data_IF_029787423888
#
_entry.id   IF_029787423888
#
_cell.length_a   1.000
_cell.length_b   1.000
_cell.length_c   1.000
_cell.angle_alpha   90.00
_cell.angle_beta   90.00
_cell.angle_gamma   90.00
#
_symmetry.space_group_name_H-M   'P 1'
#
loop_
_entity.id
_entity.type
_entity.pdbx_description
1 polymer ?
#
# COMPACT_ATOMS: atom_id res chain seq x y z
N UNK A 1 77.82 19.73 21.49
CA UNK A 1 76.73 19.98 19.78
C UNK A 1 75.89 18.80 19.39
N UNK A 2 75.40 18.37 20.35
CA UNK A 2 74.39 17.13 20.45
C UNK A 2 72.82 17.07 20.54
N UNK A 3 72.27 18.32 21.48
CA UNK A 3 71.34 18.54 22.00
C UNK A 3 70.35 19.10 20.87
N UNK A 4 70.88 20.17 20.30
CA UNK A 4 70.18 20.72 19.21
C UNK A 4 69.46 20.07 18.09
N UNK A 5 70.22 18.63 17.19
CA UNK A 5 69.39 17.69 16.70
C UNK A 5 68.37 17.18 17.23
N UNK A 6 68.25 16.38 18.29
CA UNK A 6 67.29 15.28 18.80
C UNK A 6 65.89 17.08 19.29
N UNK A 7 65.99 17.76 18.85
CA UNK A 7 64.63 19.12 19.66
C UNK A 7 64.09 19.14 17.99
N UNK A 8 64.64 19.20 17.08
CA UNK A 8 64.20 19.75 15.52
C UNK A 8 63.68 18.29 15.23
N UNK A 9 64.11 16.99 15.37
CA UNK A 9 63.34 15.89 14.93
C UNK A 9 62.48 15.64 15.49
N UNK A 10 62.32 16.25 16.90
CA UNK A 10 61.31 16.04 17.42
C UNK A 10 60.21 17.15 16.61
N UNK A 11 60.67 18.43 16.82
CA UNK A 11 59.82 19.24 16.40
C UNK A 11 58.72 18.66 14.46
N UNK A 12 59.82 18.44 13.70
CA UNK A 12 59.80 17.77 12.54
C UNK A 12 58.59 16.70 12.97
N UNK A 13 58.78 15.74 13.84
CA UNK A 13 57.81 14.34 13.47
C UNK A 13 56.50 14.86 14.25
N UNK A 14 56.56 16.06 15.40
CA UNK A 14 55.23 16.07 15.67
C UNK A 14 54.94 16.93 14.66
N UNK A 15 54.80 18.16 13.66
CA UNK A 15 54.56 18.45 12.63
C UNK A 15 53.87 17.68 11.74
N UNK A 16 54.58 16.62 11.10
CA UNK A 16 53.98 15.23 10.39
C UNK A 16 53.34 14.65 10.74
N UNK A 17 53.11 14.41 12.27
CA UNK A 17 51.34 13.73 12.91
C UNK A 17 50.87 14.55 12.59
N UNK A 18 50.58 15.89 12.65
CA UNK A 18 49.69 17.21 13.30
C UNK A 18 48.91 17.15 11.22
N UNK A 19 50.31 17.05 10.54
CA UNK A 19 49.71 17.18 8.91
C UNK A 19 49.38 15.83 8.47
N UNK A 20 49.73 14.76 9.17
CA UNK A 20 48.43 13.23 9.25
C UNK A 20 47.31 13.15 9.79
N UNK A 21 47.54 14.04 10.75
CA UNK A 21 45.88 13.63 12.01
C UNK A 21 45.19 15.07 10.91
N UNK A 22 45.54 15.88 10.21
CA UNK A 22 44.46 17.00 9.37
C UNK A 22 44.37 16.45 8.40
N UNK A 23 44.86 15.34 7.84
CA UNK A 23 44.89 15.08 6.41
C UNK A 23 43.66 13.91 6.49
N UNK A 24 43.79 13.22 7.47
CA UNK A 24 42.28 12.18 8.08
C UNK A 24 40.94 12.93 8.28
N UNK A 25 41.22 13.96 8.52
CA UNK A 25 39.40 14.64 8.55
C UNK A 25 38.62 15.24 7.82
N UNK A 26 39.05 14.59 6.87
CA UNK A 26 38.00 15.46 5.57
C UNK A 26 37.77 14.27 4.08
N UNK A 27 38.12 12.60 4.30
CA UNK A 27 37.27 12.08 3.43
C UNK A 27 36.05 11.27 3.96
N UNK A 28 35.04 11.90 3.51
CA UNK A 28 33.19 12.12 3.97
C UNK A 28 33.00 11.15 2.70
N UNK A 29 33.59 9.83 2.79
CA UNK A 29 32.97 8.91 1.95
C UNK A 29 31.41 8.57 1.96
N UNK A 30 31.16 9.36 0.46
CA UNK A 30 29.04 8.99 0.53
C UNK A 30 29.30 7.55 -0.28
N UNK A 31 28.42 6.69 0.92
CA UNK A 31 28.11 5.48 0.28
C UNK A 31 27.88 5.46 -1.22
N UNK A 32 28.31 4.14 -1.30
CA UNK A 32 28.06 3.73 -2.74
C UNK A 32 26.39 3.44 -3.45
N UNK A 33 25.87 3.00 -2.12
CA UNK A 33 24.27 2.87 -2.19
C UNK A 33 23.50 4.16 -2.19
N UNK A 34 24.37 5.41 -1.72
CA UNK A 34 23.60 6.06 -1.84
C UNK A 34 23.48 7.19 -3.04
N UNK A 35 24.48 6.53 -4.04
CA UNK A 35 25.42 7.12 -5.66
C UNK A 35 24.16 6.53 -6.63
N UNK A 36 23.50 5.14 -6.10
CA UNK A 36 22.68 4.33 -6.64
C UNK A 36 21.60 4.45 -6.88
N UNK A 37 20.90 4.12 -5.27
CA UNK A 37 19.34 4.36 -5.44
C UNK A 37 18.93 6.03 -4.40
N UNK A 38 17.37 6.38 -4.62
CA UNK A 38 16.86 6.87 -3.80
C UNK A 38 15.76 5.84 -3.21
N UNK A 39 15.96 6.57 -1.75
CA UNK A 39 14.62 6.21 -0.92
C UNK A 39 13.21 7.42 -1.41
N UNK A 40 11.81 6.74 -1.41
CA UNK A 40 11.03 7.57 -1.42
C UNK A 40 9.77 6.50 -0.36
N UNK A 41 8.94 7.35 -0.21
CA UNK A 41 7.26 6.75 0.86
C UNK A 41 6.74 6.96 -0.30
N UNK A 42 5.48 6.24 0.33
CA UNK A 42 4.36 6.12 0.01
C UNK A 42 3.09 5.40 0.86
N UNK A 43 1.59 5.41 0.48
CA UNK A 43 0.98 4.63 0.65
C UNK A 43 0.55 3.43 -0.23
N UNK A 44 1.02 2.41 0.55
CA UNK A 44 0.96 0.86 0.10
C UNK A 44 -0.54 0.06 -0.10
N UNK A 45 -0.58 -0.49 -1.18
CA UNK A 45 -1.74 -1.58 -1.25
C UNK A 45 -1.45 -2.51 -0.45
N UNK A 46 -2.35 -3.01 0.44
CA UNK A 46 -2.04 -4.40 1.29
C UNK A 46 -3.39 -5.30 1.14
N UNK A 47 -2.69 -6.54 1.49
CA UNK A 47 -3.68 -8.11 1.02
C UNK A 47 -4.10 -8.26 2.70
N UNK A 48 -5.90 -7.98 1.90
CA UNK A 48 -6.58 -8.45 3.59
C UNK A 48 -7.00 -10.03 2.62
N UNK A 49 -7.65 -10.43 3.44
CA UNK A 49 -8.42 -12.02 3.87
C UNK A 49 -9.72 -12.23 4.32
N UNK A 50 -10.60 -12.93 3.10
CA UNK A 50 -11.63 -13.05 3.52
C UNK A 50 -11.59 -14.88 3.69
N UNK A 51 -13.12 -15.78 4.05
CA UNK A 51 -12.88 -16.77 4.14
C UNK A 51 -12.80 -17.68 2.86
N UNK A 52 -12.72 -16.85 1.94
CA UNK A 52 -13.07 -18.06 0.81
C UNK A 52 -11.56 -17.61 0.05
N UNK A 53 -11.26 -15.76 -0.10
CA UNK A 53 -10.40 -15.41 -1.03
C UNK A 53 -9.48 -14.14 -0.80
N UNK A 54 -8.69 -13.80 -1.18
CA UNK A 54 -7.98 -12.76 -0.73
C UNK A 54 -8.03 -11.27 -1.95
N UNK A 55 -7.60 -10.72 -1.22
CA UNK A 55 -8.16 -9.38 -2.10
C UNK A 55 -6.61 -8.23 -1.50
N UNK A 56 -6.47 -7.04 -2.66
CA UNK A 56 -5.62 -5.95 -2.16
C UNK A 56 -4.24 -7.07 -3.03
N UNK A 57 -3.19 -6.19 -2.87
CA UNK A 57 -2.08 -6.34 -3.35
C UNK A 57 -0.57 -6.94 -2.45
N UNK A 58 0.80 -7.09 -3.16
CA UNK A 58 1.64 -7.70 -2.45
C UNK A 58 2.64 -7.47 -3.40
N UNK A 59 4.04 -7.30 -3.37
CA UNK A 59 5.23 -7.48 -4.03
C UNK A 59 5.52 -8.96 -3.85
N UNK A 60 6.62 -9.05 -4.63
CA UNK A 60 7.75 -10.18 -4.23
C UNK A 60 8.70 -10.22 -3.33
N UNK A 61 8.80 -11.48 -2.23
CA UNK A 61 9.47 -11.18 -1.11
C UNK A 61 10.73 -10.19 -1.16
N UNK A 62 11.54 -10.58 -2.12
CA UNK A 62 12.99 -9.58 -2.05
C UNK A 62 12.74 -8.63 -2.66
N UNK A 63 11.64 -7.39 -2.65
CA UNK A 63 10.62 -6.75 -3.66
C UNK A 63 10.63 -6.78 -4.75
N UNK A 64 9.84 -6.14 -5.73
CA UNK A 64 9.37 -6.42 -6.94
C UNK A 64 10.15 -4.90 -7.95
N UNK A 65 10.99 -5.01 -8.78
CA UNK A 65 11.64 -4.08 -9.49
C UNK A 65 11.68 -4.16 -11.20
N UNK A 66 11.20 -3.24 -11.44
CA UNK A 66 10.65 -2.84 -12.52
C UNK A 66 11.18 -1.11 -13.48
N UNK A 67 11.55 -1.40 -14.57
CA UNK A 67 11.45 -0.47 -15.39
C UNK A 67 10.82 0.50 -15.73
N UNK A 68 10.69 2.08 -14.90
CA UNK A 68 9.44 3.07 -15.31
C UNK A 68 8.91 2.87 -16.76
N UNK A 69 7.45 3.20 -16.63
CA UNK A 69 7.08 3.80 -17.52
C UNK A 69 5.84 4.41 -17.51
N UNK A 70 6.07 6.16 -17.68
CA UNK A 70 4.82 7.03 -17.50
C UNK A 70 3.66 6.69 -18.65
N UNK A 71 2.39 6.58 -17.65
CA UNK A 71 1.29 6.14 -18.36
C UNK A 71 0.46 7.66 -18.92
N UNK A 72 0.56 8.85 -19.74
CA UNK A 72 -0.33 9.57 -19.99
C UNK A 72 -1.35 9.37 -20.79
N UNK A 73 -1.64 8.76 -21.65
CA UNK A 73 -2.46 8.43 -22.65
C UNK A 73 -2.10 6.72 -23.02
N UNK A 74 -3.41 6.61 -23.77
CA UNK A 74 -3.97 5.27 -24.49
C UNK A 74 -2.63 4.14 -24.95
N UNK A 75 -1.55 4.61 -25.69
CA UNK A 75 -0.49 4.79 -26.54
C UNK A 75 0.21 3.73 -25.59
N UNK A 76 0.86 4.95 -24.39
CA UNK A 76 1.48 4.09 -23.16
C UNK A 76 1.27 2.86 -22.70
N UNK A 77 -0.45 3.03 -22.24
CA UNK A 77 -1.09 1.69 -21.58
C UNK A 77 -0.54 0.49 -23.00
N UNK A 78 -1.46 0.78 -24.08
CA UNK A 78 -1.31 -0.62 -24.82
C UNK A 78 0.27 -1.12 -25.20
N UNK A 79 1.42 0.30 -25.01
CA UNK A 79 3.18 -0.44 -24.99
C UNK A 79 3.26 -1.27 -24.02
N UNK A 80 3.02 -1.04 -22.81
CA UNK A 80 2.71 -2.01 -21.36
C UNK A 80 2.53 -3.44 -22.05
N UNK A 81 1.21 -3.69 -22.34
CA UNK A 81 0.67 -4.58 -22.30
C UNK A 81 1.07 -5.64 -24.03
N UNK A 82 1.44 -4.97 -25.08
CA UNK A 82 2.15 -5.51 -26.20
C UNK A 82 3.31 -5.52 -26.47
N UNK A 83 3.67 -6.77 -25.58
CA UNK A 83 5.07 -7.40 -24.91
C UNK A 83 6.30 -6.33 -25.56
N UNK A 84 6.27 -5.29 -24.05
CA UNK A 84 7.15 -4.68 -24.50
C UNK A 84 8.87 -4.94 -24.49
N UNK A 85 9.97 -4.30 -25.15
CA UNK A 85 11.08 -4.72 -25.41
C UNK A 85 12.20 -5.25 -23.91
N UNK A 86 11.77 -4.61 -22.82
CA UNK A 86 12.42 -4.39 -21.75
C UNK A 86 11.93 -4.96 -20.33
N UNK A 87 10.68 -6.13 -20.45
CA UNK A 87 10.32 -6.31 -19.01
C UNK A 87 11.37 -6.92 -17.95
N UNK A 88 11.25 -6.75 -16.83
CA UNK A 88 9.79 -6.30 -16.14
C UNK A 88 9.29 -4.65 -16.32
N UNK A 89 7.88 -3.95 -16.48
CA UNK A 89 8.07 -2.67 -16.24
C UNK A 89 7.23 -2.23 -14.87
N UNK A 90 7.71 -0.96 -14.16
CA UNK A 90 6.51 -0.36 -13.59
C UNK A 90 5.87 0.74 -14.05
N UNK A 91 4.27 0.70 -13.83
CA UNK A 91 3.92 1.71 -14.67
C UNK A 91 3.75 2.55 -13.94
N UNK A 92 3.53 3.95 -14.21
CA UNK A 92 3.44 5.35 -13.10
C UNK A 92 2.11 5.52 -14.21
N UNK A 93 0.85 5.67 -13.06
CA UNK A 93 -0.47 6.19 -14.00
C UNK A 93 -0.39 7.37 -13.18
N UNK A 94 -1.10 8.66 -14.44
CA UNK A 94 -1.86 9.46 -13.51
C UNK A 94 -3.17 9.28 -13.21
N UNK A 95 -4.10 9.62 -12.09
CA UNK A 95 -4.99 9.48 -11.38
C UNK A 95 -6.32 9.64 -12.05
N UNK A 96 -6.44 9.63 -13.32
CA UNK A 96 -7.22 9.27 -14.31
C UNK A 96 -6.86 8.04 -15.16
N UNK A 97 -6.01 7.84 -15.26
CA UNK A 97 -5.85 6.05 -15.78
C UNK A 97 -6.03 5.12 -14.34
N UNK A 98 -6.26 5.45 -13.59
CA UNK A 98 -6.65 4.52 -12.51
C UNK A 98 -8.23 4.48 -12.38
N UNK A 99 -8.05 3.45 -13.21
CA UNK A 99 -9.79 3.14 -13.47
C UNK A 99 -10.19 1.61 -13.60
N UNK A 100 -10.94 0.69 -13.03
CA UNK A 100 -11.18 -0.82 -12.90
C UNK A 100 -10.76 -1.01 -14.30
N UNK A 101 -11.53 -1.33 -15.47
CA UNK A 101 -11.14 -1.44 -16.86
C UNK A 101 -9.37 -1.38 -17.61
N UNK A 102 -8.50 -0.64 -16.91
CA UNK A 102 -7.12 -0.26 -16.90
C UNK A 102 -6.31 -0.98 -16.05
N UNK A 103 -7.14 -0.92 -14.49
CA UNK A 103 -6.14 -2.25 -13.92
C UNK A 103 -5.96 -3.48 -13.92
N UNK A 104 -7.55 -3.65 -14.20
CA UNK A 104 -7.59 -5.34 -15.13
C UNK A 104 -7.03 -5.36 -16.43
N UNK A 105 -6.72 -4.51 -16.96
CA UNK A 105 -6.30 -4.93 -18.08
C UNK A 105 -4.56 -4.91 -17.65
N UNK A 106 -4.16 -3.88 -17.12
CA UNK A 106 -2.75 -4.68 -16.72
C UNK A 106 -2.55 -5.83 -15.77
N UNK A 107 -3.67 -6.22 -14.87
CA UNK A 107 -3.68 -7.56 -14.27
C UNK A 107 -3.81 -8.34 -15.29
N UNK A 108 -4.47 -8.62 -16.19
CA UNK A 108 -5.07 -10.35 -16.97
C UNK A 108 -3.95 -9.91 -18.18
N UNK A 109 -3.64 -8.84 -18.86
CA UNK A 109 -3.37 -8.90 -20.12
C UNK A 109 -1.82 -8.64 -19.91
N UNK A 110 -1.44 -7.60 -18.84
CA UNK A 110 0.37 -7.18 -18.83
C UNK A 110 1.09 -8.48 -18.22
N UNK A 111 0.25 -9.77 -17.64
CA UNK A 111 1.09 -10.74 -17.23
C UNK A 111 2.26 -10.77 -16.39
N UNK A 112 3.21 -11.31 -16.87
CA UNK A 112 5.02 -11.08 -16.34
C UNK A 112 5.68 -9.96 -16.35
N UNK A 113 4.85 -8.69 -17.73
CA UNK A 113 5.90 -7.57 -18.04
C UNK A 113 5.35 -6.63 -17.04
N UNK A 114 4.60 -6.57 -16.21
CA UNK A 114 4.46 -5.48 -15.05
C UNK A 114 4.53 -6.20 -13.97
N UNK A 115 5.58 -5.35 -13.01
CA UNK A 115 5.89 -5.82 -11.59
C UNK A 115 5.22 -4.66 -10.36
N UNK A 116 5.13 -3.47 -10.45
CA UNK A 116 4.68 -2.84 -10.03
C UNK A 116 3.76 -1.41 -10.75
N UNK A 117 2.63 -0.89 -10.11
CA UNK A 117 1.85 -0.17 -10.49
C UNK A 117 2.32 1.25 -9.10
N UNK A 118 2.36 2.56 -9.64
CA UNK A 118 2.78 3.76 -8.56
C UNK A 118 1.37 4.28 -9.66
N UNK A 119 0.66 4.98 -8.87
CA UNK A 119 -0.21 5.94 -9.10
C UNK A 119 0.30 7.23 -8.13
N UNK A 120 -0.01 8.11 -9.21
CA UNK A 120 0.10 9.54 -9.12
C UNK A 120 -1.12 10.27 -8.30
N UNK A 121 -0.75 10.67 -7.10
CA UNK A 121 -2.30 11.98 -6.21
C UNK A 121 -1.94 13.15 -6.66
N UNK A 122 -2.96 13.17 -7.49
CA UNK A 122 -2.92 14.87 -8.43
C UNK A 122 -4.53 15.58 -7.51
N UNK A 123 -3.86 15.65 -6.35
CA UNK A 123 -5.15 16.40 -5.14
C UNK A 123 -5.43 17.62 -5.79
N UNK A 124 -4.07 18.17 -6.11
CA UNK A 124 -3.75 19.91 -6.34
C UNK A 124 -5.01 20.39 -7.38
N UNK A 125 -4.84 19.51 -8.54
CA UNK A 125 -5.42 19.73 -10.11
C UNK A 125 -6.67 19.95 -10.34
N UNK A 126 -7.27 19.11 -9.09
CA UNK A 126 -8.62 19.29 -9.32
C UNK A 126 -9.55 20.42 -10.25
N UNK A 127 -10.06 20.39 -11.69
CA UNK A 127 -10.59 20.69 -12.24
C UNK A 127 -12.07 20.05 -12.15
N UNK A 128 -13.02 20.97 -12.36
CA UNK A 128 -14.78 20.67 -11.80
C UNK A 128 -15.34 19.56 -12.63
N UNK A 129 -14.18 18.77 -13.58
CA UNK A 129 -14.35 17.83 -14.48
C UNK A 129 -14.24 16.54 -14.06
N UNK A 130 -13.34 16.56 -12.88
CA UNK A 130 -13.07 15.01 -12.53
C UNK A 130 -13.79 14.07 -12.39
N UNK A 131 -13.78 12.78 -12.98
CA UNK A 131 -14.61 11.40 -12.67
C UNK A 131 -15.06 11.27 -11.29
N UNK A 132 -15.89 11.24 -10.91
CA UNK A 132 -15.98 10.51 -9.70
C UNK A 132 -15.52 9.00 -9.04
N UNK A 133 -14.83 9.05 -8.53
CA UNK A 133 -14.36 7.76 -8.28
C UNK A 133 -14.58 7.09 -7.00
N UNK A 134 -14.55 5.40 -6.52
CA UNK A 134 -14.63 4.89 -5.31
C UNK A 134 -14.14 3.61 -5.45
N UNK A 135 -13.23 3.17 -4.87
CA UNK A 135 -12.01 2.30 -4.85
C UNK A 135 -13.21 0.96 -4.27
N UNK A 136 -14.20 1.38 -3.71
CA UNK A 136 -15.44 0.04 -2.74
C UNK A 136 -16.37 -0.43 -3.95
N UNK A 137 -17.09 -1.62 -3.31
CA UNK A 137 -17.76 -1.83 -4.54
C UNK A 137 -19.10 -1.20 -4.74
N UNK A 138 -19.92 -1.36 -5.26
CA UNK A 138 -21.58 -0.36 -6.10
C UNK A 138 -22.29 -0.77 -4.87
N UNK A 139 -22.31 -2.08 -3.93
CA UNK A 139 -23.54 -2.05 -3.05
C UNK A 139 -22.45 -2.58 -2.16
N UNK A 140 -21.80 -1.75 -0.91
CA UNK A 140 -21.25 -2.61 0.41
C UNK A 140 -21.86 -3.32 0.93
N UNK A 141 -21.68 -4.30 1.79
CA UNK A 141 -21.62 -5.23 2.44
C UNK A 141 -23.40 -5.56 1.96
N UNK A 142 -23.01 -6.23 0.73
CA UNK A 142 -23.98 -6.64 0.24
C UNK A 142 -24.73 -8.49 0.66
N UNK A 143 -23.40 -8.49 1.08
CA UNK A 143 -23.98 -10.09 2.01
C UNK A 143 -23.90 -10.07 3.61
N UNK A 144 -24.11 -9.40 3.96
CA UNK A 144 -24.13 -8.71 5.62
C UNK A 144 -25.04 -8.04 6.19
N UNK A 145 -25.90 -7.53 5.37
CA UNK A 145 -27.33 -6.74 5.90
C UNK A 145 -28.61 -7.82 6.21
N UNK A 146 -29.85 -7.43 5.60
CA UNK A 146 -31.40 -8.38 6.37
C UNK A 146 -30.95 -8.06 5.04
N UNK A 147 -31.33 -9.99 4.72
CA UNK A 147 -31.20 -10.78 3.62
C UNK A 147 -32.83 -10.79 3.06
N UNK A 148 -33.53 -10.89 1.94
CA UNK A 148 -34.65 -10.88 1.13
C UNK A 148 -34.87 -12.63 1.78
N UNK A 149 -36.19 -13.13 2.36
CA UNK A 149 -36.63 -14.24 2.41
C UNK A 149 -36.11 -14.82 0.23
N UNK A 150 -35.12 -16.01 0.97
CA UNK A 150 -34.91 -17.61 -0.31
C UNK A 150 -34.33 -16.43 -1.46
N UNK A 151 -33.13 -15.42 -0.90
CA UNK A 151 -32.03 -15.01 -1.67
C UNK A 151 -30.62 -14.61 -0.86
N UNK A 152 -29.60 -14.73 -0.83
CA UNK A 152 -28.50 -14.33 -0.66
C UNK A 152 -27.98 -13.10 -0.83
N UNK A 153 -28.58 -12.26 -1.14
CA UNK A 153 -28.80 -10.43 -1.57
C UNK A 153 -29.45 -10.00 -0.63
N UNK A 154 -28.89 -8.44 -0.17
CA UNK A 154 -29.74 -7.93 0.87
C UNK A 154 -31.04 -7.35 -0.25
N UNK A 155 -32.29 -6.71 0.55
CA UNK A 155 -32.97 -6.20 0.20
C UNK A 155 -32.74 -4.45 -0.08
N UNK A 156 -31.88 -4.11 0.08
CA UNK A 156 -31.90 -2.42 -0.09
C UNK A 156 -30.73 -2.02 -1.22
N UNK A 157 -29.75 -3.00 -1.90
CA UNK A 157 -29.10 -2.22 -2.87
C UNK A 157 -29.05 -3.83 -4.03
N UNK A 158 -29.09 -3.02 -5.40
CA UNK A 158 -29.16 -3.94 -6.60
C UNK A 158 -27.79 -3.86 -7.41
N UNK A 159 -26.19 -4.66 -7.27
CA UNK A 159 -25.34 -4.43 -7.99
C UNK A 159 -25.94 -4.51 -9.63
N UNK A 160 -26.38 -4.90 -10.04
CA UNK A 160 -27.03 -4.74 -11.52
C UNK A 160 -27.74 -3.94 -11.92
N UNK A 161 -28.73 -3.19 -10.95
CA UNK A 161 -29.43 -1.64 -11.19
C UNK A 161 -28.84 -0.74 -10.86
N UNK A 162 -28.03 0.39 -12.07
CA UNK A 162 -27.43 1.63 -11.40
C UNK A 162 -27.96 2.36 -10.53
N UNK A 163 -29.53 2.15 -11.01
CA UNK A 163 -30.74 2.93 -10.00
C UNK A 163 -30.40 2.78 -8.69
N UNK A 164 -30.51 1.25 -8.15
CA UNK A 164 -30.56 0.66 -7.11
C UNK A 164 -29.71 0.52 -6.16
N UNK A 165 -28.57 1.53 -6.68
CA UNK A 165 -27.43 1.31 -5.74
C UNK A 165 -26.40 2.55 -4.97
N UNK A 166 -26.14 2.29 -4.24
CA UNK A 166 -25.83 2.66 -2.48
C UNK A 166 -24.43 3.84 -3.63
N UNK A 167 -23.71 3.35 -3.91
CA UNK A 167 -22.56 4.15 -5.14
C UNK A 167 -22.29 3.33 -6.09
N UNK A 168 -22.80 4.41 -6.77
CA UNK A 168 -22.93 4.26 -8.45
C UNK A 168 -21.34 4.12 -8.79
N UNK A 169 -20.76 4.77 -8.20
CA UNK A 169 -19.08 5.38 -9.05
C UNK A 169 -18.31 3.95 -7.95
N UNK A 170 -18.68 3.14 -7.60
CA UNK A 170 -17.91 1.96 -7.19
C UNK A 170 -17.21 0.94 -8.09
N UNK A 171 -15.83 0.97 -8.04
CA UNK A 171 -15.00 0.55 -9.37
C UNK A 171 -14.85 -1.12 -8.32
N UNK A 172 -15.08 -1.10 -7.52
CA UNK A 172 -15.10 -2.25 -6.68
C UNK A 172 -13.31 -2.95 -6.99
N UNK A 173 -12.47 -1.84 -7.12
CA UNK A 173 -10.97 -2.26 -7.02
C UNK A 173 -10.24 -2.57 -5.36
N UNK A 174 -10.88 -2.29 -4.29
CA UNK A 174 -10.36 -2.50 -3.14
C UNK A 174 -10.48 -4.14 -2.71
N UNK A 175 -11.91 -5.41 -3.99
CA UNK A 175 -12.32 -6.69 -3.74
C UNK A 175 -11.56 -7.09 -4.42
N UNK A 176 -10.07 -6.66 -4.96
CA UNK A 176 -9.49 -7.34 -6.29
C UNK A 176 -8.05 -8.12 -5.83
N UNK A 177 -7.44 -8.67 -6.13
CA UNK A 177 -6.55 -9.32 -5.74
C UNK A 177 -5.49 -8.78 -7.07
N UNK A 178 -4.56 -8.06 -6.46
CA UNK A 178 -3.57 -8.07 -7.52
C UNK A 178 -1.81 -8.67 -7.24
N UNK A 179 -1.37 -9.15 -8.63
CA UNK A 179 -0.15 -10.00 -8.38
C UNK A 179 0.52 -9.15 -8.29
N UNK A 180 0.56 -7.81 -8.40
CA UNK A 180 1.89 -6.88 -8.51
C UNK A 180 1.46 -5.89 -7.03
N UNK A 181 2.66 -4.99 -6.68
CA UNK A 181 2.44 -4.21 -5.66
C UNK A 181 1.72 -2.79 -6.55
N UNK A 182 0.41 -1.88 -5.29
CA UNK A 182 0.19 -0.95 -6.12
C UNK A 182 0.68 0.34 -5.01
N UNK A 183 1.24 1.01 -5.35
CA UNK A 183 1.55 2.25 -4.42
C UNK A 183 0.99 3.55 -4.81
N UNK A 184 0.22 4.29 -3.97
CA UNK A 184 0.28 6.08 -4.07
C UNK A 184 0.92 7.06 -3.51
N UNK A 185 1.88 7.95 -4.45
CA UNK A 185 3.34 8.44 -3.95
C UNK A 185 2.20 10.07 -3.82
N UNK A 186 1.99 10.27 -2.33
CA UNK A 186 1.51 11.52 -1.46
C UNK A 186 2.00 12.79 -1.73
N UNK A 187 3.85 12.61 -2.16
CA UNK A 187 4.53 14.00 -2.19
C UNK A 187 4.74 14.09 -3.53
N UNK A 188 4.04 15.36 -3.87
CA UNK A 188 4.71 15.98 -5.45
C UNK A 188 6.08 16.29 -5.92
N UNK A 189 6.82 15.92 -5.18
CA UNK A 189 8.32 16.07 -5.15
C UNK A 189 8.98 15.12 -5.54
N UNK A 190 8.15 14.52 -4.98
CA UNK A 190 9.05 12.29 -5.14
C UNK A 190 7.97 12.29 -6.85
N UNK A 191 6.75 12.53 -7.12
CA UNK A 191 6.00 12.31 -8.29
C UNK A 191 7.07 13.12 -9.37
N UNK A 192 7.54 14.25 -8.92
CA UNK A 192 8.55 14.99 -10.41
C UNK A 192 9.69 14.33 -10.80
N UNK A 193 10.48 13.84 -9.20
CA UNK A 193 11.48 12.78 -9.81
C UNK A 193 11.49 11.83 -10.47
N UNK A 194 10.42 11.36 -9.99
CA UNK A 194 10.54 9.89 -10.74
C UNK A 194 9.72 10.06 -12.30
N UNK A 195 8.74 11.15 -12.56
CA UNK A 195 8.96 11.37 -13.70
C UNK A 195 9.88 12.08 -14.80
N UNK A 196 10.75 12.65 -14.04
CA UNK A 196 11.85 13.48 -14.91
C UNK A 196 12.97 12.02 -14.96
N UNK A 197 13.11 10.81 -14.49
CA UNK A 197 14.24 9.95 -13.95
C UNK A 197 13.63 9.11 -15.23
N UNK A 198 11.72 8.91 -15.14
CA UNK A 198 11.31 8.23 -16.46
C UNK A 198 11.70 9.26 -18.04
N UNK A 199 11.76 10.33 -18.54
CA UNK A 199 11.69 11.46 -19.36
C UNK A 199 13.47 11.40 -19.53
N UNK A 200 14.44 11.04 -18.89
CA UNK A 200 15.89 10.93 -18.98
C UNK A 200 16.39 10.38 -19.39
N UNK A 201 16.06 9.04 -18.82
CA UNK A 201 16.59 7.59 -19.01
C UNK A 201 15.67 6.84 -20.14
N UNK A 202 14.17 6.79 -19.66
CA UNK A 202 13.15 5.78 -20.55
C UNK A 202 12.41 6.15 -21.83
N UNK A 203 12.06 7.11 -21.54
CA UNK A 203 11.58 8.10 -22.82
C UNK A 203 12.40 8.08 -24.51
N UNK A 204 13.50 7.64 -24.53
CA UNK A 204 13.92 7.61 -25.74
C UNK A 204 14.17 6.63 -26.11
N UNK A 205 13.55 6.03 -27.46
CA UNK A 205 14.05 5.10 -28.24
C UNK A 205 13.31 3.92 -27.56
N UNK A 206 11.63 3.59 -27.40
CA UNK A 206 11.53 2.88 -27.32
C UNK A 206 11.63 1.10 -27.23
N UNK A 207 12.15 0.67 -28.79
CA UNK A 207 12.34 -0.41 -28.97
C UNK A 207 13.75 -0.99 -29.17
N UNK A 208 15.09 -0.34 -28.76
CA UNK A 208 15.96 -0.75 -28.20
C UNK A 208 16.06 -0.60 -26.62
N UNK A 209 15.04 -0.39 -25.84
CA UNK A 209 15.10 -0.16 -24.33
C UNK A 209 16.20 -1.38 -23.74
N UNK A 210 16.18 -2.64 -24.07
CA UNK A 210 16.78 -3.70 -23.51
C UNK A 210 18.32 -3.57 -24.04
N UNK A 211 19.30 -3.01 -24.28
CA UNK A 211 20.50 -2.47 -24.76
C UNK A 211 20.99 -1.02 -23.98
N UNK A 212 20.29 -0.64 -22.79
CA UNK A 212 20.71 0.57 -22.32
C UNK A 212 20.40 0.13 -20.96
N UNK A 213 21.03 1.31 -20.01
CA UNK A 213 20.74 1.52 -18.53
C UNK A 213 19.14 2.33 -18.65
N UNK A 214 17.93 1.71 -17.79
CA UNK A 214 16.86 2.12 -17.74
C UNK A 214 17.04 3.06 -16.63
N UNK A 215 15.61 4.25 -15.95
CA UNK A 215 15.65 4.21 -14.58
C UNK A 215 14.69 3.26 -14.14
N UNK A 216 14.53 2.42 -13.18
CA UNK A 216 13.95 1.61 -12.07
C UNK A 216 13.46 1.86 -11.01
N UNK A 217 12.51 0.76 -10.71
CA UNK A 217 11.97 1.15 -9.30
C UNK A 217 12.50 0.07 -8.65
N UNK A 218 12.19 -0.21 -7.42
CA UNK A 218 12.03 -1.30 -6.11
C UNK A 218 11.10 -0.84 -5.42
N UNK A 219 9.94 -1.61 -5.53
CA UNK A 219 8.89 -1.93 -4.13
C UNK A 219 8.93 -3.38 -3.57
N UNK A 220 8.89 -2.47 -2.21
CA UNK A 220 8.93 -3.88 -0.84
C UNK A 220 7.72 -3.47 -0.45
N UNK A 221 6.54 -4.61 -0.73
CA UNK A 221 5.97 -4.30 0.16
C UNK A 221 5.25 -6.11 0.33
N UNK A 222 5.68 -7.22 0.58
CA UNK A 222 5.83 -8.40 0.42
C UNK A 222 4.65 -9.51 2.04
N UNK A 223 3.36 -9.25 1.24
CA UNK A 223 2.43 -9.77 2.51
C UNK A 223 2.81 -11.25 2.11
N UNK A 224 2.81 -11.82 3.91
CA UNK A 224 3.04 -13.59 4.12
C UNK A 224 2.03 -14.09 4.49
N UNK A 225 0.65 -13.30 4.24
CA UNK A 225 -0.67 -13.91 4.17
C UNK A 225 -0.88 -14.15 2.77
N UNK A 226 -1.60 -15.36 2.57
CA UNK A 226 -2.38 -16.00 1.12
C UNK A 226 -2.99 -16.92 1.54
N UNK A 227 -3.64 -16.67 0.39
CA UNK A 227 -5.22 -17.96 -0.14
C UNK A 227 -6.80 -17.27 0.64
N UNK A 228 -6.64 -17.68 1.83
CA UNK A 228 -7.90 -17.25 2.48
C UNK A 228 -7.83 -17.10 4.44
N UNK A 229 -8.60 -16.61 4.89
CA UNK A 229 -8.36 -16.96 6.50
C UNK A 229 -8.23 -17.76 6.99
N UNK A 230 -9.19 -19.06 6.50
CA UNK A 230 -9.17 -20.25 7.27
C UNK A 230 -7.22 -20.13 6.88
N UNK A 231 -6.67 -20.60 5.76
CA UNK A 231 -5.80 -20.87 5.54
C UNK A 231 -4.05 -20.29 6.63
N UNK A 232 -4.47 -18.76 6.38
CA UNK A 232 -3.59 -17.90 7.16
C UNK A 232 -3.78 -18.42 8.65
N UNK A 233 -4.80 -18.38 9.20
CA UNK A 233 -4.83 -18.75 11.00
C UNK A 233 -4.44 -19.92 10.86
N UNK A 234 -4.80 -21.14 10.27
CA UNK A 234 -4.06 -22.09 10.61
C UNK A 234 -2.88 -22.15 10.32
N UNK A 235 -2.07 -21.74 9.78
CA UNK A 235 -0.33 -21.43 9.34
C UNK A 235 0.43 -20.56 10.79
N UNK A 236 -0.78 -19.46 11.28
CA UNK A 236 -0.02 -18.51 12.51
C UNK A 236 -0.47 -19.35 13.53
N UNK A 237 -1.47 -20.14 13.99
CA UNK A 237 -1.48 -20.87 15.27
C UNK A 237 -0.39 -22.26 15.26
N UNK A 238 -0.15 -22.44 13.88
CA UNK A 238 1.44 -24.15 13.84
C UNK A 238 2.23 -23.46 14.68
N UNK A 239 2.23 -24.48 15.95
CA UNK A 239 3.69 -24.35 16.95
C UNK A 239 4.21 -25.02 15.65
N UNK A 240 6.05 -24.41 15.85
CA UNK A 240 7.01 -25.11 15.67
C UNK A 240 7.34 -24.40 16.54
N UNK A 241 8.38 -25.67 17.12
CA UNK A 241 8.98 -25.43 18.53
C UNK A 241 10.80 -24.44 18.26
N UNK A 242 10.46 -24.18 17.36
CA UNK A 242 11.87 -22.81 17.20
C UNK A 242 11.85 -21.79 16.91
N UNK A 243 10.97 -21.48 15.88
CA UNK A 243 10.10 -20.30 16.27
C UNK A 243 8.58 -19.68 15.86
N UNK A 244 7.40 -19.00 16.48
CA UNK A 244 6.75 -19.16 16.48
C UNK A 244 6.17 -17.96 14.85
N UNK A 245 5.60 -17.98 13.85
CA UNK A 245 5.42 -16.98 12.88
C UNK A 245 4.20 -16.81 12.60
N UNK A 246 3.20 -15.21 12.93
CA UNK A 246 2.49 -14.97 12.41
C UNK A 246 2.43 -14.82 11.38
N UNK A 247 1.31 -14.92 10.47
CA UNK A 247 0.89 -14.59 8.90
C UNK A 247 0.08 -13.52 9.16
N UNK A 248 -1.15 -13.50 9.68
CA UNK A 248 -2.01 -12.59 9.76
C UNK A 248 -2.39 -12.11 10.74
N UNK A 249 -3.32 -11.07 11.05
CA UNK A 249 -3.95 -10.70 12.22
C UNK A 249 -5.41 -10.28 12.54
N UNK A 250 -6.15 -10.67 13.11
CA UNK A 250 -7.74 -10.54 12.68
C UNK A 250 -7.55 -8.69 12.73
N UNK A 251 -8.86 -7.97 11.63
CA UNK A 251 -9.42 -6.92 11.95
C UNK A 251 -10.16 -6.24 13.10
N UNK A 252 -9.47 -5.89 13.93
CA UNK A 252 -10.07 -5.76 15.43
C UNK A 252 -10.10 -3.85 15.23
N UNK A 253 -10.95 -3.72 16.51
CA UNK A 253 -11.17 -1.99 16.81
C UNK A 253 -12.00 -2.34 18.40
N UNK A 254 -12.08 -0.57 18.55
CA UNK A 254 -12.97 -0.71 20.03
C UNK A 254 -13.80 0.34 19.40
N UNK A 255 -15.34 -0.23 20.09
CA UNK A 255 -16.39 -0.05 19.95
C UNK A 255 -16.62 1.65 21.30
N UNK A 256 -16.71 2.42 20.90
CA UNK A 256 -16.97 3.80 22.21
C UNK A 256 -18.73 3.95 22.03
N UNK A 257 -19.11 3.82 23.22
CA UNK A 257 -20.55 3.78 23.80
C UNK A 257 -20.61 4.94 25.24
N UNK A 258 -21.45 5.32 25.08
CA UNK A 258 -21.79 6.41 26.26
C UNK A 258 -23.10 6.60 26.71
N UNK A 259 -23.40 6.87 27.82
CA UNK A 259 -24.54 6.48 28.33
C UNK A 259 -25.31 8.15 28.71
N UNK A 260 -26.44 8.60 28.55
CA UNK A 260 -26.54 10.09 29.10
C UNK A 260 -27.02 10.11 30.30
N UNK A 261 -27.22 9.21 31.44
CA UNK A 261 -27.38 8.93 32.86
C UNK A 261 -26.12 7.86 32.95
N UNK A 262 -26.25 7.99 34.57
CA UNK A 262 -24.70 6.90 34.62
C UNK A 262 -25.42 5.48 35.14
N UNK A 263 -25.11 3.93 34.37
CA UNK A 263 -25.43 2.95 34.84
C UNK A 263 -24.89 2.22 35.58
N UNK A 264 -24.91 1.24 36.09
CA UNK A 264 -24.34 0.61 36.53
C UNK A 264 -23.62 -0.62 35.71
N UNK A 265 -22.30 -0.64 35.59
CA UNK A 265 -21.17 -1.51 34.87
C UNK A 265 -21.81 -2.35 35.81
N UNK A 266 -22.09 -3.60 34.72
CA UNK A 266 -22.24 -5.20 35.68
C UNK A 266 -21.25 -6.23 34.65
N UNK A 267 -19.95 -6.55 36.09
CA UNK A 267 -18.87 -7.10 35.31
C UNK A 267 -19.73 -8.81 35.42
N UNK A 268 -19.04 -9.17 33.57
CA UNK A 268 -19.46 -10.53 33.05
C UNK A 268 -18.53 -11.37 33.92
N UNK A 269 -19.03 -12.39 35.46
CA UNK A 269 -18.96 -13.38 35.72
C UNK A 269 -19.54 -14.25 34.72
N UNK A 270 -18.44 -15.17 33.66
CA UNK A 270 -19.11 -16.51 33.02
C UNK A 270 -19.55 -17.25 33.87
N UNK A 271 -21.13 -17.46 33.68
CA UNK A 271 -21.60 -19.02 33.12
C UNK A 271 -23.61 -18.82 33.34
N UNK A 272 -24.00 -17.49 34.08
CA UNK A 272 -25.44 -17.87 34.53
C UNK A 272 -26.22 -17.00 33.54
N UNK A 273 -26.77 -17.96 32.83
CA UNK A 273 -28.21 -17.40 32.17
C UNK A 273 -29.56 -16.64 32.61
N UNK A 274 -28.60 -15.66 33.65
CA UNK A 274 -29.92 -14.98 34.49
C UNK A 274 -29.20 -13.65 34.16
N UNK A 275 -28.65 -13.21 32.59
CA UNK A 275 -28.51 -11.93 32.31
C UNK A 275 -29.88 -11.62 31.79
N UNK A 276 -30.21 -11.94 31.25
CA UNK A 276 -31.43 -11.80 30.51
C UNK A 276 -32.70 -11.08 32.03
N UNK A 277 -32.32 -11.35 32.60
CA UNK A 277 -33.30 -11.27 34.19
C UNK A 277 -32.26 -9.68 35.17
N UNK A 278 -31.77 -9.52 34.88
CA UNK A 278 -31.11 -8.06 35.65
C UNK A 278 -31.03 -6.71 34.66
N UNK A 279 -31.43 -6.68 33.48
CA UNK A 279 -31.47 -5.78 32.75
C UNK A 279 -33.45 -5.45 32.97
N UNK A 280 -33.96 -4.57 33.37
CA UNK A 280 -34.83 -4.04 33.78
C UNK A 280 -35.96 -4.28 32.16
N UNK A 281 -36.83 -5.33 32.05
CA UNK A 281 -37.33 -5.66 30.80
C UNK A 281 -38.30 -4.17 30.55
N UNK A 282 -39.08 -3.74 31.47
CA UNK A 282 -40.04 -2.47 31.16
C UNK A 282 -38.62 -1.30 30.97
N UNK A 283 -37.69 -1.29 30.58
CA UNK A 283 -37.36 -0.19 30.88
C UNK A 283 -36.41 -0.10 28.89
N UNK A 284 -36.77 1.56 28.94
CA UNK A 284 -36.81 1.59 27.28
C UNK A 284 -35.69 2.80 27.39
N UNK A 285 -34.65 2.41 26.28
CA UNK A 285 -33.60 2.92 25.85
C UNK A 285 -33.60 3.88 24.25
N UNK A 286 -33.03 4.74 23.76
CA UNK A 286 -33.24 5.01 22.53
C UNK A 286 -31.47 4.77 22.06
N UNK A 287 -31.29 4.41 21.49
CA UNK A 287 -30.16 4.06 20.90
C UNK A 287 -29.49 5.01 19.53
N UNK A 288 -28.35 6.16 19.68
CA UNK A 288 -28.23 6.40 18.81
C UNK A 288 -26.96 5.73 18.37
N UNK A 289 -26.33 5.01 16.93
CA UNK A 289 -25.42 5.06 16.55
C UNK A 289 -25.21 5.23 15.70
N UNK A 290 -23.68 5.48 15.34
CA UNK A 290 -22.63 5.96 13.87
C UNK A 290 -21.92 4.87 13.40
N UNK A 291 -21.75 5.29 12.34
CA UNK A 291 -19.42 4.37 11.98
C UNK A 291 -19.17 5.16 11.88
N UNK A 292 -18.16 4.65 12.54
CA UNK A 292 -16.73 5.29 13.39
C UNK A 292 -15.65 4.89 12.37
N UNK A 293 -16.19 4.01 11.68
CA UNK A 293 -14.79 3.61 10.59
C UNK A 293 -14.38 4.05 9.15
N UNK A 294 -13.89 3.95 8.12
CA UNK A 294 -13.70 4.28 6.77
C UNK A 294 -12.65 2.96 6.44
N UNK A 295 -13.27 3.19 4.87
CA UNK A 295 -12.19 1.62 4.16
C UNK A 295 -11.33 2.77 3.09
N UNK A 296 -10.36 2.10 2.20
CA UNK A 296 -9.43 2.65 1.68
C UNK A 296 -8.48 1.09 1.33
N UNK A 297 -7.92 1.70 -0.19
CA UNK A 297 -7.02 0.46 -0.62
C UNK A 297 -5.42 1.02 -0.59
N UNK A 298 -4.70 1.84 0.54
CA UNK A 298 -3.91 2.45 0.54
C UNK A 298 -3.53 2.84 2.11
N UNK A 299 -2.93 1.90 2.60
CA UNK A 299 -2.15 2.25 3.93
C UNK A 299 -1.83 4.32 4.18
N UNK A 300 -2.22 4.18 5.35
CA UNK A 300 -1.90 6.02 5.71
C UNK A 300 -2.65 6.79 5.01
N UNK A 301 -3.91 6.86 3.95
CA UNK A 301 -4.47 7.52 3.08
C UNK A 301 -5.82 7.52 3.64
N UNK A 302 -5.71 7.42 4.92
CA UNK A 302 -7.25 7.50 5.43
C UNK A 302 -7.32 8.89 6.34
N UNK A 303 -8.74 9.97 5.96
CA UNK A 303 -8.55 10.85 6.07
C UNK A 303 -8.25 11.12 7.92
N UNK A 304 -7.83 11.70 8.28
CA UNK A 304 -7.33 12.84 9.00
C UNK A 304 -8.53 13.34 10.10
#
# INVERSE_FOLDING_TARGET
>A
MELHGTQVVKYVLFVCVLLALLSTSAVCGKRLHEKIYESFFGGSCFRRLNGTHQTGCSSAESGSVGALHYVDDNNQLEFLLNSPPAPPYAAILKSDFFTRPNMMRLKNEGGRNITAVIVLNAFNNYTGDTVSFSHELKCPNQFSGILKPNSVETSTCSAMRPEDTWNPWGSGLLHEDFPFPIIIIPDNETVVRLIECFKRFNSFDYENQHLRSLCAVEIKSFMSAAVSTEVCWRRSNYINNLAQTRYCDPLEGKNIYATLFPRKIVDVQEEDDKRAAQVDRNEKFIIVTTRMDTTGMFEGVYGE
#
